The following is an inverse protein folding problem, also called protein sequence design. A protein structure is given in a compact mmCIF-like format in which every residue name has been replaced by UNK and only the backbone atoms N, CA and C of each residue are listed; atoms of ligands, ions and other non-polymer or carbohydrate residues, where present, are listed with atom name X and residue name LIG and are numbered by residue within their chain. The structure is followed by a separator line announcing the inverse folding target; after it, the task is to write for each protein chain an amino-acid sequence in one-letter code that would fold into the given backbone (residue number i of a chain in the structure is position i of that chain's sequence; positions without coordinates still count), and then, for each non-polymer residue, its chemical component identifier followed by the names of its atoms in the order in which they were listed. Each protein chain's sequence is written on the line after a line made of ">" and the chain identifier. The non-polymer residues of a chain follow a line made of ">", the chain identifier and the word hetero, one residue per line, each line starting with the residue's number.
data_IF_280533518977
#
_entry.id   IF_280533518977
#
_cell.length_a   1.000
_cell.length_b   1.000
_cell.length_c   1.000
_cell.angle_alpha   90.00
_cell.angle_beta   90.00
_cell.angle_gamma   90.00
#
_symmetry.space_group_name_H-M   'P 1'
#
loop_
_entity.id
_entity.type
_entity.pdbx_description
1 polymer ?
#
# COMPACT_ATOMS: atom_id res chain seq x y z
N UNK A 1 5.09 -3.25 -9.87
CA UNK A 1 4.24 -1.86 -9.71
C UNK A 1 2.81 -2.29 -9.14
N UNK A 2 2.00 -1.15 -8.81
CA UNK A 2 0.99 -1.52 -7.82
C UNK A 2 -0.14 -1.77 -9.01
N UNK A 3 -0.87 -2.97 -8.48
CA UNK A 3 -2.38 -3.08 -9.22
C UNK A 3 -2.87 -2.08 -10.08
N UNK A 4 -3.33 -2.09 -11.49
CA UNK A 4 -4.23 -0.99 -11.96
C UNK A 4 -5.49 -0.65 -11.50
N UNK A 5 -6.10 0.70 -11.23
CA UNK A 5 -7.36 1.09 -10.23
C UNK A 5 -8.43 0.56 -11.53
N UNK A 6 -8.29 0.43 -12.87
CA UNK A 6 -9.06 -0.20 -13.82
C UNK A 6 -8.50 -1.25 -14.61
N UNK A 7 -9.76 -2.07 -14.81
CA UNK A 7 -9.17 -2.95 -15.92
C UNK A 7 -9.12 -2.48 -17.06
N UNK A 8 -8.21 -2.41 -18.20
CA UNK A 8 -7.82 -1.99 -19.47
C UNK A 8 -8.89 -2.33 -20.48
N UNK A 9 -9.12 -3.14 -20.49
CA UNK A 9 -10.28 -3.54 -21.33
C UNK A 9 -11.69 -3.51 -21.09
N UNK A 10 -12.35 -3.69 -19.92
CA UNK A 10 -13.57 -3.56 -19.34
C UNK A 10 -14.02 -2.15 -18.66
N UNK A 11 -12.84 -1.33 -18.20
CA UNK A 11 -12.95 0.00 -17.33
C UNK A 11 -13.32 -0.28 -16.27
N UNK A 12 -13.74 -1.61 -15.49
CA UNK A 12 -14.29 -2.17 -14.49
C UNK A 12 -13.12 -1.69 -13.29
N UNK A 13 -13.83 -1.19 -12.31
CA UNK A 13 -12.60 -0.67 -11.09
C UNK A 13 -12.48 -1.93 -10.53
N UNK A 14 -11.18 -2.31 -10.26
CA UNK A 14 -10.46 -3.88 -9.89
C UNK A 14 -9.74 -3.83 -8.69
N UNK A 15 -8.46 -2.27 -8.47
CA UNK A 15 -7.64 -1.97 -7.82
C UNK A 15 -7.98 -2.33 -6.15
N UNK A 16 -9.51 -2.11 -5.78
CA UNK A 16 -9.96 -2.61 -4.53
C UNK A 16 -9.98 -4.15 -4.20
N UNK A 17 -9.68 -4.61 -5.25
CA UNK A 17 -10.16 -6.26 -5.11
C UNK A 17 -8.72 -7.28 -4.37
N UNK A 18 -7.65 -6.26 -4.58
CA UNK A 18 -6.27 -7.00 -4.86
C UNK A 18 -5.91 -7.43 -3.37
N UNK A 19 -5.80 -6.62 -2.35
CA UNK A 19 -5.95 -7.00 -1.49
C UNK A 19 -6.66 -8.41 -0.70
N UNK A 20 -7.89 -8.20 -0.81
CA UNK A 20 -9.29 -9.20 -0.81
C UNK A 20 -8.76 -10.62 -1.35
N UNK A 21 -7.54 -10.38 -2.46
CA UNK A 21 -7.63 -11.82 -3.78
C UNK A 21 -6.27 -12.27 -2.35
N UNK A 22 -5.35 -11.77 -2.06
CA UNK A 22 -3.66 -12.32 -1.36
C UNK A 22 -4.76 -12.38 -0.23
N UNK A 23 -5.78 -12.38 0.82
CA UNK A 23 -5.68 -12.85 2.02
C UNK A 23 -6.78 -13.88 1.79
N UNK A 24 -7.02 -14.28 0.47
CA UNK A 24 -8.26 -15.78 0.54
C UNK A 24 -6.97 -16.62 -0.55
N UNK A 25 -6.01 -16.22 -1.08
CA UNK A 25 -4.41 -17.25 -0.61
C UNK A 25 -4.21 -17.57 0.58
N UNK A 26 -3.56 -16.62 1.03
CA UNK A 26 -2.82 -16.52 2.71
C UNK A 26 -4.06 -17.53 3.88
N UNK A 27 -5.56 -17.77 3.37
CA UNK A 27 -6.08 -18.70 3.70
C UNK A 27 -6.44 -20.14 3.80
N UNK A 28 -5.14 -20.21 2.21
CA UNK A 28 -5.13 -21.50 1.51
C UNK A 28 -5.88 -21.91 0.19
N UNK A 29 -6.97 -20.65 -0.41
CA UNK A 29 -7.29 -21.21 -1.88
C UNK A 29 -6.80 -21.27 -2.68
N UNK A 30 -7.26 -22.46 -3.56
CA UNK A 30 -6.60 -22.25 -4.88
C UNK A 30 -6.99 -20.68 -5.67
N UNK A 31 -6.14 -20.51 -6.80
CA UNK A 31 -5.89 -19.39 -7.54
C UNK A 31 -7.83 -19.05 -8.04
N UNK A 32 -7.96 -19.97 -8.63
CA UNK A 32 -9.40 -20.08 -9.29
C UNK A 32 -10.38 -19.97 -8.32
N UNK A 33 -10.12 -20.60 -7.50
CA UNK A 33 -12.08 -20.11 -6.45
C UNK A 33 -11.42 -19.03 -5.65
N UNK A 34 -9.99 -18.36 -5.50
CA UNK A 34 -10.21 -16.73 -4.74
C UNK A 34 -10.51 -16.16 -6.00
N UNK A 35 -10.69 -16.19 -7.33
CA UNK A 35 -11.20 -15.53 -8.36
C UNK A 35 -12.42 -15.38 -8.64
N UNK A 36 -12.50 -16.48 -8.16
CA UNK A 36 -14.06 -16.77 -8.34
C UNK A 36 -14.75 -16.00 -7.63
N UNK A 37 -14.20 -15.80 -5.69
CA UNK A 37 -15.10 -15.40 -4.77
C UNK A 37 -14.45 -13.87 -5.06
N UNK A 38 -14.07 -13.34 -5.98
CA UNK A 38 -14.18 -11.74 -6.03
C UNK A 38 -15.48 -11.21 -7.12
N UNK A 39 -15.95 -12.42 -7.53
CA UNK A 39 -16.95 -12.10 -8.38
C UNK A 39 -16.74 -11.43 -9.73
N UNK A 40 -15.90 -11.63 -10.33
CA UNK A 40 -14.90 -11.14 -11.49
C UNK A 40 -15.69 -11.99 -12.54
N UNK A 41 -16.79 -11.57 -13.08
CA UNK A 41 -16.93 -12.57 -13.91
C UNK A 41 -16.53 -12.77 -15.79
N UNK A 42 -15.91 -11.56 -15.88
CA UNK A 42 -15.27 -11.12 -17.32
C UNK A 42 -13.84 -11.85 -17.00
N UNK A 43 -13.08 -12.24 -18.11
CA UNK A 43 -12.04 -12.90 -18.42
C UNK A 43 -10.98 -11.90 -18.13
N UNK A 44 -10.84 -10.73 -19.02
CA UNK A 44 -10.63 -9.49 -19.21
C UNK A 44 -10.07 -8.77 -17.53
N UNK A 45 -11.03 -8.61 -16.90
CA UNK A 45 -10.43 -8.23 -15.64
C UNK A 45 -10.18 -9.22 -14.55
N UNK A 46 -10.27 -10.43 -14.68
CA UNK A 46 -9.59 -11.55 -14.01
C UNK A 46 -8.55 -11.30 -14.14
N UNK A 47 -8.03 -11.39 -15.63
CA UNK A 47 -6.29 -11.47 -15.69
C UNK A 47 -5.33 -10.54 -15.01
N UNK A 48 -6.23 -9.27 -14.81
CA UNK A 48 -5.65 -8.11 -13.77
C UNK A 48 -4.96 -8.16 -12.61
N UNK A 49 -5.76 -9.55 -12.29
CA UNK A 49 -5.65 -10.01 -11.29
C UNK A 49 -4.32 -11.10 -11.05
N UNK A 50 -4.80 -11.90 -12.07
CA UNK A 50 -3.94 -13.27 -11.95
C UNK A 50 -2.69 -12.96 -12.45
N UNK A 51 -2.49 -11.84 -13.66
CA UNK A 51 -1.15 -11.65 -13.60
C UNK A 51 -0.19 -10.57 -13.55
N UNK A 52 -0.74 -9.73 -12.02
CA UNK A 52 -0.54 -8.63 -11.50
C UNK A 52 1.32 -9.25 -10.99
N UNK A 53 2.15 -8.68 -11.08
CA UNK A 53 3.26 -8.44 -10.32
C UNK A 53 3.81 -7.67 -9.31
N UNK A 54 3.12 -7.38 -7.63
CA UNK A 54 3.68 -6.08 -7.43
C UNK A 54 5.11 -5.95 -6.98
N UNK A 55 5.99 -5.24 -7.95
CA UNK A 55 7.01 -4.82 -7.69
C UNK A 55 7.34 -3.57 -6.93
N UNK A 56 6.32 -3.19 -6.12
CA UNK A 56 6.58 -1.85 -5.50
C UNK A 56 7.13 -1.91 -4.50
N UNK A 57 6.92 -3.21 -3.57
CA UNK A 57 7.54 -3.44 -2.42
C UNK A 57 9.33 -3.76 -2.63
N UNK A 58 9.62 -3.77 -3.86
CA UNK A 58 11.30 -4.67 -3.93
C UNK A 58 11.78 -2.98 -4.17
N UNK A 59 11.02 -2.22 -4.74
CA UNK A 59 11.41 -1.02 -5.52
C UNK A 59 11.53 -0.08 -4.39
N UNK A 60 10.58 -0.18 -3.23
CA UNK A 60 10.97 0.99 -2.34
C UNK A 60 11.79 0.59 -1.27
N UNK A 61 13.02 -0.44 -1.20
CA UNK A 61 14.11 -0.59 -0.68
C UNK A 61 15.47 0.01 -1.34
N UNK A 62 15.25 0.44 -2.39
CA UNK A 62 16.20 1.29 -3.41
C UNK A 62 15.98 2.93 -3.67
N UNK A 63 14.89 3.40 -2.85
CA UNK A 63 14.55 4.78 -2.32
C UNK A 63 16.16 5.70 -2.09
N UNK A 64 17.28 6.14 -2.82
CA UNK A 64 18.33 6.93 -2.36
C UNK A 64 18.71 7.20 -1.24
N UNK A 65 19.34 6.39 -0.45
CA UNK A 65 19.81 6.18 0.67
C UNK A 65 20.35 7.79 1.33
N UNK A 66 21.07 8.44 0.42
CA UNK A 66 20.96 9.91 0.83
C UNK A 66 19.79 10.67 1.13
N UNK A 67 18.36 10.69 0.41
CA UNK A 67 17.27 11.63 0.79
C UNK A 67 16.12 10.65 1.59
N UNK A 68 16.11 9.37 1.53
CA UNK A 68 15.76 9.09 2.72
C UNK A 68 15.91 9.29 4.17
N UNK A 69 17.08 9.33 4.84
CA UNK A 69 17.32 10.21 6.15
C UNK A 69 16.78 11.39 6.64
N UNK A 70 16.92 12.95 5.47
CA UNK A 70 15.98 13.56 5.39
C UNK A 70 14.92 13.84 6.03
N UNK A 71 14.27 12.78 5.27
CA UNK A 71 12.84 13.49 5.84
C UNK A 71 11.95 12.77 6.41
N UNK A 72 12.71 11.53 7.31
CA UNK A 72 11.97 10.73 8.52
C UNK A 72 12.74 11.49 9.60
N UNK A 73 14.18 11.51 9.36
CA UNK A 73 14.94 12.42 11.15
C UNK A 73 14.19 14.13 10.88
N UNK A 74 13.70 14.52 9.87
CA UNK A 74 13.33 15.99 9.98
C UNK A 74 11.94 15.61 10.50
N UNK A 75 11.01 14.43 9.78
CA UNK A 75 9.77 14.84 10.79
C UNK A 75 10.15 13.97 12.27
N UNK A 76 10.90 13.21 12.91
CA UNK A 76 11.37 12.95 13.91
C UNK A 76 11.60 13.97 14.62
N UNK A 77 12.65 15.23 14.20
CA UNK A 77 13.24 16.28 14.58
C UNK A 77 11.99 17.17 14.82
N UNK A 78 11.18 17.27 14.26
CA UNK A 78 10.10 18.35 14.16
C UNK A 78 9.34 18.05 14.84
N UNK A 79 8.70 16.39 15.43
CA UNK A 79 8.08 15.86 16.45
C UNK A 79 8.58 16.14 18.17
N UNK A 80 10.20 16.28 18.21
CA UNK A 80 10.98 16.24 19.01
C UNK A 80 10.46 17.94 19.53
N UNK A 81 10.80 19.04 18.72
CA UNK A 81 11.21 20.30 18.81
C UNK A 81 9.31 20.71 19.33
N UNK A 82 8.67 19.88 18.78
CA UNK A 82 7.07 20.08 19.50
C UNK A 82 6.39 19.78 20.69
N UNK A 83 7.11 18.68 21.04
CA UNK A 83 7.24 18.05 22.26
C UNK A 83 8.11 18.68 23.19
N UNK A 84 9.06 19.46 23.06
CA UNK A 84 9.87 20.40 24.10
C UNK A 84 8.94 21.78 24.09
N UNK A 85 8.70 22.39 23.19
CA UNK A 85 7.81 23.46 23.08
C UNK A 85 6.43 23.68 23.88
N UNK A 86 5.71 21.90 23.90
CA UNK A 86 4.65 21.51 24.98
C UNK A 86 5.00 21.90 26.36
N UNK A 87 5.84 20.79 26.22
CA UNK A 87 6.87 21.03 28.27
C UNK A 87 7.16 22.76 28.71
N UNK A 88 7.96 22.62 27.65
CA UNK A 88 8.18 24.66 28.46
C UNK A 88 7.01 25.68 28.43
N UNK A 89 6.12 25.16 28.07
CA UNK A 89 5.03 25.85 28.00
C UNK A 89 3.96 25.25 29.15
N UNK A 90 4.16 24.07 29.46
CA UNK A 90 3.16 23.59 30.77
C UNK A 90 4.26 23.90 32.03
N UNK A 91 5.28 24.02 31.98
CA UNK A 91 6.21 24.29 33.25
C UNK A 91 6.20 25.87 33.46
N UNK A 92 5.50 26.69 32.24
CA UNK A 92 5.65 28.55 32.66
C UNK A 92 3.96 28.61 33.22
N UNK A 93 3.17 27.31 33.05
CA UNK A 93 1.74 27.18 34.02
C UNK A 93 1.85 26.82 35.13
N UNK A 94 2.98 26.25 35.63
CA UNK A 94 2.83 25.84 37.29
C UNK A 94 3.70 27.26 37.95
#
# INVERSE_FOLDING_TARGET
>A
MIIPIRCFSCGKVVGDLWESYLEKLDSGMSDVDAIDALELRRYCCRRMILTHVDLIEKLLKYVNSETQKDWRRALFENEKKKLEKLEKRNERKN
#
